data_IF_109415342640
#
_entry.id   IF_109415342640
#
_cell.length_a   1.000
_cell.length_b   1.000
_cell.length_c   1.000
_cell.angle_alpha   90.00
_cell.angle_beta   90.00
_cell.angle_gamma   90.00
#
_symmetry.space_group_name_H-M   'P 1'
#
loop_
_entity.id
_entity.type
_entity.pdbx_description
1 polymer ?
#
# COMPACT_ATOMS: atom_id res chain seq x y z
N UNK A 1 3.84 19.33 -18.52
CA UNK A 1 4.49 19.66 -17.16
C UNK A 1 5.62 20.06 -16.91
N UNK A 2 5.70 21.29 -16.33
CA UNK A 2 7.06 22.04 -15.81
C UNK A 2 8.42 20.97 -15.14
N UNK A 3 9.48 20.89 -15.87
CA UNK A 3 10.27 19.51 -15.15
C UNK A 3 10.86 19.55 -13.81
N UNK A 4 10.64 20.67 -13.33
CA UNK A 4 10.75 20.84 -11.52
C UNK A 4 9.88 19.75 -11.23
N UNK A 5 8.54 19.52 -11.50
CA UNK A 5 7.79 18.69 -10.43
C UNK A 5 8.09 17.46 -10.85
N UNK A 6 8.41 16.55 -12.15
CA UNK A 6 8.92 15.67 -12.50
C UNK A 6 9.99 14.60 -11.49
N UNK A 7 10.90 16.00 -11.17
CA UNK A 7 12.00 15.50 -10.00
C UNK A 7 11.54 15.51 -8.86
N UNK A 8 10.38 16.04 -8.39
CA UNK A 8 9.82 16.33 -6.91
C UNK A 8 9.03 15.20 -6.66
N UNK A 9 8.40 14.74 -7.71
CA UNK A 9 7.41 13.27 -7.77
C UNK A 9 8.82 12.38 -7.62
N UNK A 10 9.78 12.23 -8.57
CA UNK A 10 10.56 10.93 -8.69
C UNK A 10 11.42 11.05 -7.54
N UNK A 11 11.97 12.13 -6.59
CA UNK A 11 12.40 12.19 -5.27
C UNK A 11 11.06 11.63 -3.90
N UNK A 12 10.32 11.84 -4.41
CA UNK A 12 9.25 11.61 -3.52
C UNK A 12 8.77 9.90 -3.62
N UNK A 13 8.83 9.72 -4.78
CA UNK A 13 8.65 8.20 -4.67
C UNK A 13 9.68 7.32 -4.51
N UNK A 14 11.02 7.88 -5.06
CA UNK A 14 12.49 7.47 -4.35
C UNK A 14 12.09 7.22 -2.45
N UNK A 15 11.46 8.58 -2.15
CA UNK A 15 11.47 8.48 -0.50
C UNK A 15 10.97 7.39 0.01
N UNK A 16 9.84 7.22 -0.71
CA UNK A 16 8.61 6.39 -0.33
C UNK A 16 8.95 5.05 -0.28
N UNK A 17 9.69 4.82 -1.61
CA UNK A 17 10.52 3.31 -2.24
C UNK A 17 11.25 2.70 -0.42
N UNK A 18 12.18 4.38 -0.34
CA UNK A 18 13.07 3.34 0.99
C UNK A 18 12.35 3.81 2.62
N UNK A 19 10.97 4.54 2.33
CA UNK A 19 10.59 4.32 3.66
C UNK A 19 10.05 3.18 3.72
N UNK A 20 9.21 2.63 3.01
CA UNK A 20 8.96 1.27 2.89
C UNK A 20 9.61 0.49 2.96
N UNK A 21 10.76 0.33 2.24
CA UNK A 21 12.06 -0.73 2.87
C UNK A 21 12.35 -0.78 3.98
N UNK A 22 12.34 0.29 4.62
CA UNK A 22 13.18 0.77 5.58
C UNK A 22 12.32 0.10 7.20
N UNK A 23 10.44 0.32 6.89
CA UNK A 23 9.94 -0.11 7.96
C UNK A 23 9.27 -1.48 7.58
N UNK A 24 10.05 -2.12 6.82
CA UNK A 24 9.72 -3.64 6.55
C UNK A 24 10.93 -4.23 7.20
N UNK A 25 12.36 -3.74 7.21
CA UNK A 25 13.25 -4.10 7.89
C UNK A 25 12.70 -3.57 9.42
N UNK A 26 12.56 -2.60 9.91
CA UNK A 26 12.62 -2.27 11.10
C UNK A 26 11.02 -3.03 11.64
N UNK A 27 9.87 -3.29 11.06
CA UNK A 27 9.10 -4.04 11.65
C UNK A 27 9.45 -5.15 12.75
N UNK A 28 9.52 -5.07 14.15
CA UNK A 28 9.32 -6.37 14.93
C UNK A 28 8.75 -7.26 14.25
N UNK A 29 10.01 -8.68 13.97
CA UNK A 29 9.26 -9.82 13.58
C UNK A 29 8.39 -10.21 14.76
N UNK A 30 6.97 -10.01 14.68
CA UNK A 30 5.99 -10.39 15.25
C UNK A 30 5.54 -12.09 15.18
N UNK A 31 6.08 -12.78 15.46
CA UNK A 31 5.90 -14.34 15.71
C UNK A 31 4.66 -14.31 15.32
N UNK A 32 4.58 -14.75 14.09
CA UNK A 32 3.02 -14.98 13.42
C UNK A 32 2.42 -15.96 13.90
N UNK A 33 2.17 -16.50 14.99
CA UNK A 33 1.44 -17.39 15.20
C UNK A 33 -0.12 -17.21 14.06
N UNK A 34 -0.15 -18.08 13.49
CA UNK A 34 -1.19 -18.32 11.66
C UNK A 34 -2.59 -17.85 12.93
N UNK A 35 -3.18 -17.00 12.65
CA UNK A 35 -4.15 -16.56 13.50
C UNK A 35 -5.90 -16.63 12.50
N UNK A 36 -6.44 -17.62 12.05
CA UNK A 36 -7.09 -18.27 10.91
C UNK A 36 -8.19 -16.49 11.14
N UNK A 37 -8.42 -16.33 12.06
CA UNK A 37 -9.83 -15.20 11.86
C UNK A 37 -8.91 -14.01 11.98
N UNK A 38 -7.11 -13.68 11.84
CA UNK A 38 -6.47 -12.42 11.07
C UNK A 38 -6.59 -12.86 9.52
N UNK A 39 -6.24 -13.55 9.24
CA UNK A 39 -6.21 -14.18 7.93
C UNK A 39 -7.58 -13.70 6.86
N UNK A 40 -8.86 -14.37 7.65
CA UNK A 40 -10.04 -14.20 6.98
C UNK A 40 -9.93 -13.35 7.03
N UNK A 41 -10.02 -12.11 8.15
CA UNK A 41 -10.36 -10.79 8.07
C UNK A 41 -9.47 -9.88 7.23
N UNK A 42 -8.42 -9.94 6.98
CA UNK A 42 -7.11 -9.59 6.00
C UNK A 42 -7.99 -9.76 4.32
N UNK A 43 -8.77 -11.02 4.39
CA UNK A 43 -8.96 -11.48 3.32
C UNK A 43 -10.25 -10.48 2.51
N UNK A 44 -11.00 -10.64 3.69
CA UNK A 44 -12.86 -9.69 3.20
C UNK A 44 -11.91 -7.81 4.02
N UNK A 45 -11.60 -7.61 4.01
CA UNK A 45 -10.93 -6.23 3.80
C UNK A 45 -10.06 -6.03 2.51
N UNK A 46 -9.29 -6.95 1.93
CA UNK A 46 -8.93 -7.00 0.59
C UNK A 46 -9.98 -7.06 -0.76
N UNK A 47 -10.76 -7.98 -0.27
CA UNK A 47 -12.03 -8.19 -1.07
C UNK A 47 -12.70 -6.72 -1.27
N UNK A 48 -13.06 -5.95 0.09
CA UNK A 48 -13.38 -5.07 0.55
C UNK A 48 -13.12 -3.78 -0.05
N UNK A 49 -11.55 -3.42 -0.46
CA UNK A 49 -10.88 -2.62 -0.74
C UNK A 49 -11.06 -2.66 -2.48
N UNK A 50 -11.03 -3.27 -3.05
CA UNK A 50 -10.98 -3.86 -4.37
C UNK A 50 -12.12 -3.99 -5.24
N UNK A 51 -13.14 -3.95 -4.23
CA UNK A 51 -14.59 -3.52 -4.63
C UNK A 51 -14.71 -2.18 -4.92
N UNK A 52 -14.29 -1.51 -4.05
CA UNK A 52 -14.29 0.17 -3.45
C UNK A 52 -13.87 0.94 -5.06
N UNK A 53 -12.07 -0.22 -5.37
CA UNK A 53 -11.17 0.59 -6.08
C UNK A 53 -12.00 0.38 -7.52
N UNK A 54 -12.65 -0.55 -7.78
CA UNK A 54 -13.67 -1.31 -9.00
C UNK A 54 -14.51 -0.05 -9.37
N UNK A 55 -15.45 0.24 -8.30
CA UNK A 55 -17.15 1.33 -8.07
C UNK A 55 -15.73 2.43 -8.53
N UNK A 56 -14.95 2.71 -7.86
CA UNK A 56 -13.88 4.36 -8.24
C UNK A 56 -13.49 4.38 -9.55
N UNK A 57 -13.17 3.56 -10.23
CA UNK A 57 -12.61 3.56 -11.56
C UNK A 57 -13.45 3.26 -12.74
N UNK A 58 -14.74 2.83 -12.23
CA UNK A 58 -15.89 2.95 -12.93
C UNK A 58 -16.94 4.00 -13.05
N UNK A 59 -16.54 4.74 -12.12
CA UNK A 59 -17.24 6.26 -11.96
C UNK A 59 -16.17 7.77 -12.61
N UNK A 60 -14.82 7.17 -12.47
CA UNK A 60 -14.48 8.23 -12.52
C UNK A 60 -13.45 8.36 -13.85
N UNK A 61 -13.66 7.51 -14.62
CA UNK A 61 -13.18 7.23 -16.43
C UNK A 61 -14.13 8.36 -16.84
#
# INVERSE_FOLDING_TARGET
MKPGTFIELGKLALNGALAVSVAMIAQPLVENKFDPGVFLSGIAVALSLIGIGVTLLEKGG
#
